data_IF_804785546216
#
_entry.id   IF_804785546216
#
_cell.length_a   1.000
_cell.length_b   1.000
_cell.length_c   1.000
_cell.angle_alpha   90.00
_cell.angle_beta   90.00
_cell.angle_gamma   90.00
#
_symmetry.space_group_name_H-M   'P 1'
#
loop_
_entity.id
_entity.type
_entity.pdbx_description
1 polymer ?
#
# COMPACT_ATOMS: atom_id res chain seq x y z
N UNK A 1 -24.95 -23.99 -16.38
CA UNK A 1 -24.07 -24.21 -15.13
C UNK A 1 -22.62 -24.30 -15.37
N UNK A 2 -22.15 -22.86 -15.09
CA UNK A 2 -21.09 -22.44 -15.30
C UNK A 2 -20.06 -23.30 -14.66
N UNK A 3 -18.64 -23.28 -15.76
CA UNK A 3 -17.28 -23.87 -15.48
C UNK A 3 -16.81 -23.26 -14.46
N UNK A 4 -17.48 -21.92 -14.76
CA UNK A 4 -16.73 -20.96 -13.36
C UNK A 4 -17.43 -22.16 -11.74
N UNK A 5 -18.53 -21.93 -12.09
CA UNK A 5 -19.11 -22.62 -10.60
C UNK A 5 -18.53 -24.26 -9.84
N UNK A 6 -18.13 -24.78 -10.53
CA UNK A 6 -17.10 -26.15 -10.56
C UNK A 6 -15.66 -25.92 -10.10
N UNK A 7 -15.27 -24.96 -9.84
CA UNK A 7 -13.95 -24.21 -9.47
C UNK A 7 -13.91 -24.20 -8.07
N UNK A 8 -14.96 -23.12 -7.78
CA UNK A 8 -15.17 -22.85 -6.34
C UNK A 8 -15.42 -23.43 -5.47
N UNK A 9 -16.08 -25.35 -5.99
CA UNK A 9 -16.54 -26.20 -5.19
C UNK A 9 -15.09 -27.16 -4.88
N UNK A 10 -14.33 -27.34 -5.45
CA UNK A 10 -12.94 -27.89 -5.19
C UNK A 10 -11.35 -27.26 -4.93
N UNK A 11 -11.51 -25.70 -4.24
CA UNK A 11 -10.13 -25.36 -3.63
C UNK A 11 -10.27 -25.74 -2.65
N UNK A 12 -8.98 -26.13 -1.83
CA UNK A 12 -8.97 -27.21 -1.04
C UNK A 12 -9.01 -25.59 0.30
N UNK A 13 -9.60 -25.68 1.19
CA UNK A 13 -9.71 -24.71 2.53
C UNK A 13 -8.01 -24.63 2.99
N UNK A 14 -7.84 -23.35 3.21
CA UNK A 14 -6.41 -23.58 3.87
C UNK A 14 -6.59 -22.90 4.91
N UNK A 15 -5.35 -22.97 6.02
CA UNK A 15 -5.39 -22.36 7.55
C UNK A 15 -5.60 -21.31 7.26
N UNK A 16 -4.87 -20.55 6.76
CA UNK A 16 -4.63 -18.92 6.66
C UNK A 16 -4.74 -18.20 5.38
N UNK A 17 -5.77 -17.27 4.85
CA UNK A 17 -5.76 -16.35 3.71
C UNK A 17 -5.51 -14.93 4.08
N UNK A 18 -5.37 -14.39 3.01
CA UNK A 18 -4.98 -13.05 2.83
C UNK A 18 -6.11 -11.56 2.33
N UNK A 19 -6.98 -11.05 2.62
CA UNK A 19 -6.94 -9.63 1.92
C UNK A 19 -6.58 -8.63 2.48
N UNK A 20 -6.30 -8.42 1.18
CA UNK A 20 -5.87 -6.57 0.76
C UNK A 20 -6.41 -5.73 -0.34
N UNK A 21 -6.81 -4.66 0.68
CA UNK A 21 -7.47 -3.40 0.15
C UNK A 21 -6.47 -2.76 -0.87
N UNK A 22 -6.71 -2.61 -2.09
CA UNK A 22 -5.07 -1.86 -3.05
C UNK A 22 -6.16 -1.01 -4.16
N UNK A 23 -5.25 -0.05 -4.49
CA UNK A 23 -5.48 0.37 -5.76
C UNK A 23 -4.62 0.59 -6.85
N UNK A 24 -4.64 0.46 -7.75
CA UNK A 24 -3.85 0.32 -8.88
C UNK A 24 -3.53 -0.95 -9.18
N UNK A 25 -3.61 -1.04 -10.78
CA UNK A 25 -3.51 -3.04 -11.12
C UNK A 25 -2.04 -3.03 -11.06
N UNK A 26 -0.97 -2.30 -11.52
CA UNK A 26 0.16 -2.67 -10.70
C UNK A 26 0.53 -3.08 -9.24
N UNK A 27 0.00 -2.51 -8.66
CA UNK A 27 0.18 -2.70 -7.41
C UNK A 27 -0.79 -3.81 -6.95
N UNK A 28 -2.27 -4.34 -7.38
CA UNK A 28 -3.03 -5.46 -7.30
C UNK A 28 -2.28 -6.69 -7.87
N UNK A 29 -1.38 -6.76 -8.97
CA UNK A 29 -0.90 -7.93 -9.33
C UNK A 29 0.52 -8.19 -8.47
N UNK A 30 1.29 -7.10 -7.99
CA UNK A 30 2.05 -7.04 -6.72
C UNK A 30 1.84 -7.64 -5.92
N UNK A 31 0.43 -7.13 -5.21
CA UNK A 31 -0.17 -8.09 -4.02
C UNK A 31 -0.46 -9.75 -4.33
N UNK A 32 -0.89 -9.95 -5.39
CA UNK A 32 -1.13 -11.28 -5.90
C UNK A 32 -0.43 -12.09 -6.13
N UNK A 33 1.10 -11.10 -6.66
CA UNK A 33 2.31 -12.41 -6.99
C UNK A 33 2.89 -12.49 -5.20
N UNK A 34 2.30 -11.89 -4.65
CA UNK A 34 2.88 -11.98 -2.89
C UNK A 34 2.45 -13.10 -1.85
N UNK A 35 1.16 -13.46 -2.81
CA UNK A 35 0.27 -14.60 -2.23
C UNK A 35 -1.43 -14.39 -1.82
N UNK A 36 -1.51 -12.58 -1.78
CA UNK A 36 -3.03 -12.22 -1.14
C UNK A 36 -3.61 -12.96 -1.91
N UNK A 37 -4.66 -14.00 -1.37
CA UNK A 37 -5.95 -14.46 -2.03
C UNK A 37 -6.79 -14.05 -2.63
N UNK A 38 -7.21 -12.56 -2.45
CA UNK A 38 -7.84 -11.49 -2.33
C UNK A 38 -8.07 -10.40 -2.55
N UNK A 39 -7.84 -9.26 -3.83
CA UNK A 39 -7.43 -8.08 -3.13
C UNK A 39 -8.80 -6.99 -3.55
N UNK A 40 -9.17 -6.61 -2.68
CA UNK A 40 -10.17 -5.48 -2.67
C UNK A 40 -9.90 -4.07 -3.70
N UNK A 41 -10.33 -3.37 -4.81
CA UNK A 41 -10.18 -2.46 -4.89
C UNK A 41 -10.71 -1.36 -3.65
N UNK A 42 -9.46 -0.55 -3.40
CA UNK A 42 -10.04 0.67 -2.82
C UNK A 42 -8.91 1.64 -2.27
N UNK A 43 -8.99 2.61 -1.93
CA UNK A 43 -8.17 3.70 -1.98
C UNK A 43 -8.61 5.35 -1.20
N UNK A 44 -8.02 5.97 -0.92
CA UNK A 44 -8.40 7.40 -0.19
C UNK A 44 -9.60 7.73 -0.88
N UNK A 45 -9.92 7.54 -2.25
CA UNK A 45 -11.29 8.23 -2.52
C UNK A 45 -12.54 6.95 -2.50
N UNK A 46 -12.03 5.79 -2.51
CA UNK A 46 -13.29 4.62 -2.66
C UNK A 46 -12.46 3.78 -1.50
N UNK A 47 -13.37 4.13 -0.44
CA UNK A 47 -13.18 3.18 1.07
C UNK A 47 -13.96 2.26 0.91
N UNK A 48 -13.63 0.62 0.71
CA UNK A 48 -14.41 -0.59 0.47
C UNK A 48 -15.53 -0.35 2.01
N UNK A 49 -17.00 -0.73 1.83
CA UNK A 49 -17.75 -1.03 3.00
C UNK A 49 -17.72 -1.97 4.09
N UNK A 50 -17.92 -2.07 5.16
CA UNK A 50 -17.46 -3.30 6.08
C UNK A 50 -18.16 -4.33 5.21
N UNK A 51 -19.61 -4.31 4.52
CA UNK A 51 -20.14 -5.35 4.01
C UNK A 51 -19.48 -6.01 3.08
N UNK A 52 -18.54 -5.37 2.26
CA UNK A 52 -17.58 -5.42 0.93
C UNK A 52 -16.43 -6.65 1.49
N UNK A 53 -15.91 -6.24 2.40
CA UNK A 53 -15.09 -6.78 3.37
C UNK A 53 -15.06 -8.02 3.65
N UNK A 54 -16.30 -8.02 4.59
CA UNK A 54 -17.27 -9.23 4.99
C UNK A 54 -17.37 -10.38 3.80
N UNK A 55 -17.51 -9.94 2.42
CA UNK A 55 -17.96 -10.68 1.55
C UNK A 55 -16.59 -11.52 0.78
N UNK A 56 -15.78 -10.33 0.63
CA UNK A 56 -14.67 -10.80 0.26
C UNK A 56 -13.79 -11.81 1.59
N UNK A 57 -13.60 -11.70 2.62
CA UNK A 57 -13.25 -12.31 3.86
C UNK A 57 -13.57 -14.06 3.55
N UNK A 58 -15.40 -13.81 3.45
CA UNK A 58 -16.56 -15.19 3.19
C UNK A 58 -15.50 -15.55 1.94
N UNK A 59 -15.61 -15.18 1.07
CA UNK A 59 -15.28 -15.67 -0.51
C UNK A 59 -13.35 -16.97 -0.40
N UNK A 60 -13.17 -16.33 0.41
CA UNK A 60 -11.62 -16.40 0.35
C UNK A 60 -11.84 -18.01 1.03
N UNK A 61 -11.03 -19.05 0.43
CA UNK A 61 -11.19 -20.54 0.89
C UNK A 61 -10.11 -21.13 1.90
N UNK A 62 -10.50 -19.99 3.29
CA UNK A 62 -9.67 -20.21 4.23
C UNK A 62 -10.35 -19.92 5.73
N UNK A 63 -10.03 -20.88 6.88
CA UNK A 63 -10.60 -20.85 7.86
C UNK A 63 -10.23 -19.69 8.58
N UNK A 64 -9.28 -18.88 8.65
CA UNK A 64 -8.79 -17.90 9.14
C UNK A 64 -7.83 -16.87 7.61
N UNK A 65 -8.40 -15.62 8.29
CA UNK A 65 -8.17 -14.67 7.02
C UNK A 65 -7.39 -13.24 7.94
N UNK A 66 -6.52 -12.85 7.47
CA UNK A 66 -5.66 -11.91 8.06
C UNK A 66 -6.13 -10.55 6.63
N UNK A 67 -6.71 -9.74 7.49
CA UNK A 67 -6.72 -8.23 6.30
C UNK A 67 -5.79 -7.09 6.50
N UNK A 68 -5.20 -6.69 5.48
CA UNK A 68 -4.09 -5.50 5.34
C UNK A 68 -5.59 -4.34 4.66
N UNK A 69 -5.69 -3.58 5.38
CA UNK A 69 -5.85 -2.43 4.97
C UNK A 69 -5.78 -1.44 4.26
N UNK A 70 -4.38 -1.20 4.23
CA UNK A 70 -3.39 -0.20 3.99
C UNK A 70 -3.86 1.13 2.97
N UNK A 71 -5.05 1.65 4.46
CA UNK A 71 -6.00 2.97 4.41
C UNK A 71 -6.36 3.02 5.97
N UNK A 72 -5.60 4.35 6.54
CA UNK A 72 -6.09 3.98 7.84
C UNK A 72 -7.62 4.90 7.68
N UNK A 73 -8.35 4.63 6.72
CA UNK A 73 -9.61 4.65 6.92
C UNK A 73 -10.72 3.56 6.70
N UNK A 74 -10.09 2.68 6.37
CA UNK A 74 -10.31 1.59 6.38
C UNK A 74 -10.56 0.36 7.31
N UNK A 75 -9.22 0.61 7.70
CA UNK A 75 -8.83 -0.32 9.81
C UNK A 75 -9.89 -0.03 10.50
N UNK A 76 -11.15 0.72 11.01
CA UNK A 76 -12.43 0.41 11.53
C UNK A 76 -13.17 -0.78 10.85
N UNK A 77 -13.49 -0.37 9.49
CA UNK A 77 -14.23 -1.48 9.33
C UNK A 77 -14.01 -2.58 8.84
N UNK A 78 -12.58 -3.10 8.58
CA UNK A 78 -11.79 -4.31 9.05
C UNK A 78 -12.02 -4.57 10.37
N UNK A 79 -11.63 -4.38 11.41
CA UNK A 79 -11.76 -5.04 12.32
C UNK A 79 -13.61 -5.34 12.70
N UNK A 80 -14.34 -4.35 12.09
CA UNK A 80 -16.07 -4.67 12.53
C UNK A 80 -15.84 -6.44 11.68
N UNK A 81 -15.65 -6.49 10.84
CA UNK A 81 -15.72 -7.59 9.74
C UNK A 81 -16.15 -8.79 10.73
N UNK A 82 -14.75 -8.98 12.46
CA UNK A 82 -14.54 -10.19 12.75
C UNK A 82 -16.13 -10.20 13.92
N UNK A 83 -16.57 -9.12 13.49
CA UNK A 83 -18.48 -9.02 14.76
C UNK A 83 -19.42 -9.94 13.62
N UNK A 84 -19.06 -10.08 12.39
CA UNK A 84 -19.85 -10.38 11.22
C UNK A 84 -19.74 -11.81 10.23
N UNK A 85 -18.85 -11.80 10.47
CA UNK A 85 -18.30 -13.29 9.81
C UNK A 85 -18.15 -14.31 10.85
N UNK A 86 -18.07 -16.05 10.54
CA UNK A 86 -18.41 -16.94 11.36
C UNK A 86 -16.14 -17.35 11.05
N UNK A 87 -15.81 -16.54 10.37
CA UNK A 87 -14.22 -17.13 10.16
C UNK A 87 -13.17 -16.39 11.14
N UNK A 88 -12.47 -17.20 11.67
CA UNK A 88 -11.19 -16.26 11.93
C UNK A 88 -10.49 -14.96 11.27
N UNK A 89 -11.07 -14.22 11.88
CA UNK A 89 -10.35 -12.55 11.25
C UNK A 89 -9.25 -12.02 12.07
N UNK A 90 -8.27 -11.70 11.65
CA UNK A 90 -7.04 -10.70 12.14
C UNK A 90 -7.01 -9.20 11.34
N UNK A 91 -6.72 -8.48 11.86
CA UNK A 91 -6.56 -7.14 10.80
C UNK A 91 -5.05 -6.54 11.59
N UNK A 92 -4.09 -6.69 10.34
CA UNK A 92 -2.77 -6.11 10.22
C UNK A 92 -3.45 -4.78 10.12
N UNK A 93 -2.40 -3.78 10.69
CA UNK A 93 -3.00 -2.59 10.82
C UNK A 93 -2.16 -1.28 9.91
N UNK A 94 -1.95 -1.91 9.02
CA UNK A 94 -1.53 -1.33 7.69
C UNK A 94 -2.14 0.21 7.44
N UNK A 95 -1.47 1.01 7.06
CA UNK A 95 -2.10 2.73 7.00
C UNK A 95 -1.99 2.95 5.54
N UNK A 96 -0.95 2.53 4.83
CA UNK A 96 -0.14 2.70 3.53
C UNK A 96 -0.22 0.93 2.47
N UNK A 97 -0.17 1.27 1.16
CA UNK A 97 0.38 0.65 0.30
C UNK A 97 1.52 -0.24 0.84
N UNK A 98 2.86 0.53 1.29
CA UNK A 98 3.86 0.10 1.31
C UNK A 98 4.38 -0.72 2.77
N UNK A 99 3.02 -0.38 3.84
CA UNK A 99 3.39 -0.99 4.41
C UNK A 99 2.88 -2.69 4.63
N UNK A 100 1.36 -2.33 3.73
CA UNK A 100 0.80 -3.22 3.17
C UNK A 100 2.30 -4.47 2.71
N UNK A 101 3.04 -3.80 1.61
CA UNK A 101 3.90 -4.87 1.10
C UNK A 101 5.37 -5.37 2.29
N UNK A 102 5.47 -4.01 2.99
CA UNK A 102 6.44 -5.22 3.95
C UNK A 102 5.43 -6.02 5.23
N UNK A 103 4.42 -5.78 5.63
CA UNK A 103 3.56 -7.13 6.03
C UNK A 103 3.68 -8.21 5.04
N UNK A 104 3.16 -8.20 3.61
CA UNK A 104 3.58 -9.70 3.17
C UNK A 104 4.80 -10.19 2.65
N UNK A 105 5.58 -9.17 3.31
CA UNK A 105 7.42 -9.54 2.76
C UNK A 105 7.53 -10.75 4.15
N UNK A 106 7.26 -10.56 5.28
CA UNK A 106 7.33 -10.78 6.54
C UNK A 106 5.66 -12.51 6.38
N UNK A 107 4.78 -12.39 5.75
CA UNK A 107 3.94 -13.50 5.84
C UNK A 107 4.62 -14.94 5.82
N UNK A 108 4.21 -15.57 6.16
CA UNK A 108 4.76 -17.56 5.92
C UNK A 108 3.56 -17.93 6.06
N UNK A 109 3.23 -18.80 4.95
CA UNK A 109 1.82 -19.73 4.99
C UNK A 109 2.11 -20.79 5.60
N UNK A 110 3.58 -21.27 6.33
CA UNK A 110 3.56 -22.14 7.35
C UNK A 110 3.22 -22.06 8.71
N UNK A 111 3.46 -20.65 9.24
CA UNK A 111 2.91 -20.00 10.48
C UNK A 111 1.80 -20.20 10.94
N UNK A 112 1.38 -20.17 12.16
CA UNK A 112 0.02 -20.22 13.04
C UNK A 112 0.07 -18.57 12.71
N UNK A 113 -1.76 -18.30 12.71
CA UNK A 113 -2.26 -16.85 12.52
C UNK A 113 -1.38 -16.06 13.37
N UNK A 114 -1.62 -16.28 14.82
CA UNK A 114 -0.48 -15.24 15.60
C UNK A 114 0.63 -14.81 15.58
N UNK A 115 1.53 -15.73 15.08
CA UNK A 115 2.53 -15.34 14.63
C UNK A 115 3.10 -14.58 13.70
N UNK A 116 2.17 -15.32 12.51
CA UNK A 116 1.90 -14.04 11.20
C UNK A 116 1.44 -12.52 11.69
N UNK A 117 0.77 -12.44 12.63
CA UNK A 117 -0.06 -11.44 12.91
C UNK A 117 0.87 -10.62 13.59
N UNK A 118 1.93 -11.23 14.34
CA UNK A 118 3.22 -10.35 14.89
C UNK A 118 3.86 -10.08 14.38
N UNK A 119 4.62 -10.94 13.19
CA UNK A 119 5.63 -10.75 12.36
C UNK A 119 5.28 -9.74 11.38
N UNK A 120 4.22 -9.66 10.55
CA UNK A 120 3.68 -9.09 9.35
C UNK A 120 3.62 -7.61 10.37
N UNK A 121 2.93 -7.00 11.73
CA UNK A 121 2.72 -6.06 12.15
C UNK A 121 3.85 -5.51 12.31
N UNK A 122 5.24 -6.06 12.88
CA UNK A 122 6.21 -5.36 13.11
C UNK A 122 7.32 -5.05 12.12
N UNK A 123 6.76 -5.47 10.78
CA UNK A 123 7.09 -5.05 9.42
C UNK A 123 6.76 -3.89 8.81
N UNK A 124 5.41 -3.93 8.67
CA UNK A 124 4.31 -2.86 8.67
C UNK A 124 5.35 -2.06 9.81
N UNK A 125 5.14 -1.90 10.76
CA UNK A 125 5.52 -0.81 11.45
C UNK A 125 7.08 -0.08 10.98
N UNK A 126 8.04 -0.93 10.23
CA UNK A 126 9.23 -0.88 10.47
C UNK A 126 9.68 0.29 8.91
N UNK A 127 8.75 -0.07 7.65
CA UNK A 127 8.44 0.60 6.72
C UNK A 127 7.84 2.41 6.80
N UNK A 128 9.25 2.95 6.26
CA UNK A 128 9.08 4.40 6.58
C UNK A 128 8.05 4.83 5.08
N UNK A 129 7.36 5.70 4.90
CA UNK A 129 6.94 5.54 3.67
C UNK A 129 6.40 6.98 2.92
N UNK A 130 6.57 7.43 1.99
CA UNK A 130 6.78 8.86 0.89
C UNK A 130 5.15 8.58 0.21
N UNK A 131 4.42 9.33 -0.09
CA UNK A 131 3.81 9.74 -1.51
C UNK A 131 3.82 11.33 -1.75
N UNK A 132 3.47 11.24 -2.97
CA UNK A 132 3.33 12.56 -3.82
C UNK A 132 1.98 12.84 -4.54
N UNK A 133 1.45 13.34 -4.01
CA UNK A 133 0.09 13.86 -4.69
C UNK A 133 -0.40 15.80 -5.14
N UNK A 134 -1.20 15.76 -5.40
CA UNK A 134 -1.99 17.08 -5.47
C UNK A 134 -2.63 18.50 -4.61
N UNK A 135 -2.14 19.26 -4.63
CA UNK A 135 -3.32 20.04 -3.54
C UNK A 135 -4.35 20.39 -4.32
N UNK A 136 -5.84 20.13 -3.67
CA UNK A 136 -7.37 20.69 -4.39
C UNK A 136 -7.59 21.69 -4.23
N UNK A 137 -6.38 22.67 -3.05
CA UNK A 137 -7.00 23.80 -2.73
C UNK A 137 -5.33 24.85 -2.20
N UNK A 138 -5.55 25.87 -2.38
CA UNK A 138 -4.49 26.59 -1.38
C UNK A 138 -4.54 26.26 0.27
N UNK A 139 -3.75 26.49 0.58
CA UNK A 139 -3.45 25.90 2.07
C UNK A 139 -2.35 26.60 2.74
N UNK A 140 -2.36 26.53 4.30
CA UNK A 140 -1.11 26.87 4.96
C UNK A 140 -0.62 25.98 6.31
N UNK A 141 0.43 25.11 6.06
CA UNK A 141 0.49 23.92 7.41
C UNK A 141 2.13 24.53 7.87
N UNK A 142 2.08 25.17 8.98
CA UNK A 142 3.50 25.49 9.63
C UNK A 142 3.66 26.71 8.39
N UNK A 143 4.98 26.75 8.37
CA UNK A 143 5.33 27.34 7.23
C UNK A 143 5.58 26.99 5.69
N UNK A 144 4.99 25.95 5.45
CA UNK A 144 5.00 25.91 3.97
C UNK A 144 3.54 25.97 3.46
N UNK A 145 3.29 26.93 2.66
CA UNK A 145 2.67 27.67 1.48
C UNK A 145 2.42 26.70 0.36
N UNK A 146 0.99 26.30 0.35
CA UNK A 146 0.62 25.18 -0.54
C UNK A 146 -0.60 26.45 -1.43
N UNK A 147 0.42 25.94 -2.86
CA UNK A 147 -1.28 26.66 -3.86
C UNK A 147 -2.21 25.46 -4.62
N UNK A 148 -3.20 25.48 -4.84
CA UNK A 148 -4.22 24.64 -5.57
C UNK A 148 -3.26 24.36 -7.03
N UNK A 149 -3.21 22.75 -6.74
CA UNK A 149 -2.43 22.64 -7.92
C UNK A 149 -1.16 21.97 -8.36
N UNK A 150 -0.75 22.90 -6.60
CA UNK A 150 0.60 22.26 -6.34
C UNK A 150 0.86 20.83 -6.19
N UNK A 151 2.01 20.35 -6.32
CA UNK A 151 2.48 19.17 -5.62
C UNK A 151 2.92 19.03 -3.90
N UNK A 152 2.05 17.82 -3.55
CA UNK A 152 2.44 18.15 -2.25
C UNK A 152 3.41 16.18 -1.49
N UNK A 153 3.81 16.33 -1.01
CA UNK A 153 4.84 15.44 -0.70
C UNK A 153 3.95 14.84 1.09
N UNK A 154 3.94 13.56 1.54
CA UNK A 154 3.39 13.18 2.27
C UNK A 154 4.61 12.00 2.86
N UNK A 155 5.20 12.61 4.24
CA UNK A 155 5.97 11.60 5.20
C UNK A 155 5.38 11.15 6.23
N UNK A 156 4.84 9.60 6.09
CA UNK A 156 3.97 8.93 6.94
C UNK A 156 2.92 9.46 7.51
N UNK A 157 2.42 10.47 6.25
CA UNK A 157 0.84 10.87 6.18
C UNK A 157 1.26 12.38 6.86
N UNK A 158 2.12 12.92 6.72
CA UNK A 158 2.22 14.32 7.50
C UNK A 158 2.88 15.45 6.25
N UNK A 159 2.34 16.12 5.29
CA UNK A 159 2.64 17.29 4.88
C UNK A 159 4.33 17.57 5.24
N UNK A 160 5.21 17.24 4.27
CA UNK A 160 6.25 17.79 4.48
C UNK A 160 7.46 18.68 3.41
N UNK A 161 6.84 18.54 2.03
CA UNK A 161 7.15 19.06 1.33
C UNK A 161 5.96 19.78 -0.03
N UNK A 162 6.35 20.89 -0.53
CA UNK A 162 4.58 21.03 -1.74
C UNK A 162 5.50 22.10 -2.86
N UNK A 163 5.34 22.15 -3.82
CA UNK A 163 5.39 23.22 -4.67
C UNK A 163 5.18 23.08 -5.93
N UNK A 164 5.62 23.36 -7.48
CA UNK A 164 4.81 23.29 -8.77
C UNK A 164 5.65 21.65 -9.09
N UNK A 165 6.44 21.39 -9.34
CA UNK A 165 6.99 20.58 -9.79
C UNK A 165 7.55 19.30 -8.90
N UNK A 166 6.81 18.07 -9.57
CA UNK A 166 6.77 16.63 -9.36
C UNK A 166 8.19 16.44 -8.96
N UNK A 167 9.27 16.44 -9.86
CA UNK A 167 10.36 16.14 -8.90
C UNK A 167 11.11 16.94 -8.24
N UNK A 168 10.78 17.84 -7.76
CA UNK A 168 11.68 18.32 -6.75
C UNK A 168 11.07 18.33 -5.36
N UNK A 169 9.32 18.15 -5.36
CA UNK A 169 8.67 17.84 -4.28
C UNK A 169 9.17 16.25 -4.06
N UNK A 170 9.54 15.41 -4.80
CA UNK A 170 9.59 14.11 -4.88
C UNK A 170 11.15 14.04 -3.84
N UNK A 171 12.17 14.50 -4.83
CA UNK A 171 14.03 14.57 -3.63
C UNK A 171 13.53 15.58 -2.45
N UNK A 172 12.74 16.35 -2.23
CA UNK A 172 12.65 17.37 -0.86
C UNK A 172 11.99 16.44 -0.12
N UNK A 173 10.95 15.46 -0.47
CA UNK A 173 10.25 14.61 0.65
C UNK A 173 11.30 13.07 0.52
N UNK A 174 12.56 12.88 0.01
CA UNK A 174 13.13 11.75 0.58
C UNK A 174 14.15 12.29 1.29
N UNK A 175 14.56 13.33 0.70
CA UNK A 175 15.98 14.54 1.71
C UNK A 175 14.90 14.72 3.29
N UNK A 176 14.06 14.46 3.02
CA UNK A 176 13.50 14.88 4.73
C UNK A 176 13.15 13.70 5.76
N UNK A 177 12.97 12.45 4.62
CA UNK A 177 13.07 11.36 5.30
C UNK A 177 14.44 10.55 5.46
N UNK A 178 15.51 10.93 4.95
CA UNK A 178 16.80 10.40 4.65
C UNK A 178 17.13 9.30 5.09
N UNK A 179 16.85 8.84 3.65
CA UNK A 179 17.92 6.98 3.76
C UNK A 179 18.94 7.17 4.19
N UNK A 180 19.44 5.98 4.63
CA UNK A 180 20.56 5.59 5.36
C UNK A 180 21.22 4.77 4.07
N UNK A 181 22.70 4.40 4.09
CA UNK A 181 23.24 4.01 3.83
C UNK A 181 22.95 2.04 3.59
N UNK A 182 22.58 1.76 2.89
CA UNK A 182 21.96 0.08 2.76
C UNK A 182 20.59 0.23 2.81
N UNK A 183 19.90 1.56 2.69
CA UNK A 183 18.38 1.42 2.47
C UNK A 183 18.43 0.40 1.39
N UNK A 184 16.69 -0.15 1.55
CA UNK A 184 16.13 0.00 -0.06
C UNK A 184 15.21 0.78 -0.17
N UNK A 185 14.97 1.85 -1.55
CA UNK A 185 14.25 2.82 -1.82
C UNK A 185 13.27 2.28 -2.94
N UNK A 186 12.29 2.13 -2.80
CA UNK A 186 10.98 1.95 -3.22
C UNK A 186 10.00 2.55 -4.68
N UNK A 187 10.24 3.15 -5.48
CA UNK A 187 9.88 3.97 -5.89
C UNK A 187 8.04 2.97 -6.78
N UNK A 188 7.03 3.26 -6.68
CA UNK A 188 5.62 2.73 -7.46
C UNK A 188 5.21 3.99 -7.95
N UNK A 189 5.00 4.39 -9.44
CA UNK A 189 4.59 5.58 -9.91
C UNK A 189 3.10 4.88 -10.55
N UNK A 190 2.09 6.14 -10.36
CA UNK A 190 0.91 6.00 -10.46
C UNK A 190 0.29 5.93 -12.16
N UNK A 191 -0.93 5.84 -12.25
CA UNK A 191 -1.51 5.96 -13.56
C UNK A 191 -1.47 7.16 -14.70
N UNK A 192 -1.05 8.30 -13.59
CA UNK A 192 -1.07 9.39 -14.87
C UNK A 192 0.61 9.82 -14.85
N UNK A 193 1.54 9.20 -14.59
CA UNK A 193 3.00 9.12 -14.64
C UNK A 193 3.15 7.71 -15.85
N UNK A 194 4.12 8.61 -17.00
CA UNK A 194 4.36 8.10 -18.23
C UNK A 194 6.03 7.09 -17.78
N UNK A 195 6.30 5.94 -18.37
CA UNK A 195 7.40 5.42 -18.15
C UNK A 195 8.33 5.75 -17.84
N UNK A 196 8.89 6.67 -19.08
CA UNK A 196 10.13 7.95 -19.54
C UNK A 196 9.57 8.60 -18.12
N UNK A 197 8.93 9.50 -17.89
CA UNK A 197 9.19 10.41 -16.88
C UNK A 197 9.60 9.28 -14.97
N UNK A 198 9.08 8.26 -15.20
CA UNK A 198 8.98 7.72 -13.54
C UNK A 198 11.05 6.90 -13.70
N UNK A 199 11.22 6.58 -15.31
CA UNK A 199 12.59 6.34 -15.44
C UNK A 199 13.40 7.46 -15.15
N UNK A 200 13.28 9.07 -15.74
CA UNK A 200 13.74 9.95 -15.20
C UNK A 200 13.84 10.36 -13.70
N UNK A 201 12.87 10.66 -13.18
CA UNK A 201 12.80 10.33 -11.82
C UNK A 201 13.47 9.26 -10.75
N UNK A 202 13.59 7.86 -11.34
CA UNK A 202 14.19 7.08 -11.11
C UNK A 202 16.17 7.53 -10.90
N UNK A 203 16.58 7.88 -12.40
CA UNK A 203 17.83 8.67 -12.68
C UNK A 203 18.29 9.43 -11.89
N UNK A 204 17.46 10.56 -11.55
CA UNK A 204 17.79 11.72 -10.65
C UNK A 204 18.09 11.08 -9.10
N UNK A 205 16.66 10.04 -8.19
CA UNK A 205 17.03 9.95 -7.12
C UNK A 205 18.13 8.62 -6.85
N UNK A 206 18.61 7.80 -7.91
CA UNK A 206 20.19 7.31 -7.60
C UNK A 206 21.17 8.14 -8.07
N UNK A 207 21.14 9.52 -8.74
CA UNK A 207 22.58 10.69 -8.50
C UNK A 207 21.88 11.27 -6.82
N UNK A 208 21.07 11.20 -6.45
CA UNK A 208 21.07 11.76 -4.79
C UNK A 208 21.37 10.61 -3.93
N UNK A 209 20.99 9.84 -3.75
CA UNK A 209 21.67 8.28 -2.92
C UNK A 209 21.98 7.52 -3.42
N UNK A 210 23.12 7.47 -3.84
CA UNK A 210 23.99 6.82 -4.43
C UNK A 210 24.55 5.56 -4.06
N UNK A 211 23.97 5.92 -2.45
CA UNK A 211 24.39 4.53 -1.35
C UNK A 211 22.98 3.83 -1.50
N UNK A 212 21.84 4.00 -1.72
CA UNK A 212 20.88 2.92 -1.81
C UNK A 212 20.74 2.45 -2.63
N UNK A 213 20.05 1.43 -2.59
CA UNK A 213 19.40 0.70 -3.51
C UNK A 213 17.83 0.85 -3.76
N UNK A 214 18.13 1.61 -4.96
CA UNK A 214 16.62 2.40 -5.90
C UNK A 214 16.13 1.39 -7.20
N UNK A 215 14.88 0.67 -6.33
CA UNK A 215 14.06 0.10 -7.37
C UNK A 215 12.98 0.79 -7.92
N UNK A 216 12.07 0.52 -9.19
CA UNK A 216 11.14 1.13 -9.56
C UNK A 216 10.13 0.19 -10.18
N UNK A 217 8.92 0.44 -9.72
CA UNK A 217 7.75 -0.63 -10.75
C UNK A 217 6.49 0.32 -10.84
N UNK A 218 5.94 -0.54 -12.05
CA UNK A 218 4.31 0.73 -12.09
C UNK A 218 3.38 0.10 -11.00
N UNK A 219 3.13 1.10 -10.67
CA UNK A 219 1.85 0.62 -9.38
C UNK A 219 0.43 0.88 -9.95
N UNK A 220 0.02 1.99 -10.83
CA UNK A 220 -1.17 2.27 -11.06
C UNK A 220 -2.11 2.88 -10.42
N UNK A 221 -1.51 3.33 -9.56
CA UNK A 221 -2.39 3.92 -8.33
C UNK A 221 -3.23 5.23 -9.04
N UNK A 222 -4.18 5.76 -8.84
CA UNK A 222 -4.79 7.28 -9.39
C UNK A 222 -4.87 8.08 -9.45
N UNK A 223 -4.51 8.51 -7.57
CA UNK A 223 -4.86 9.20 -6.99
C UNK A 223 -2.74 10.07 -6.65
N UNK A 224 -1.88 9.26 -6.32
CA UNK A 224 -0.76 9.64 -6.31
C UNK A 224 0.16 9.04 -7.31
N UNK A 225 0.91 9.97 -7.30
CA UNK A 225 1.76 10.52 -8.80
C UNK A 225 3.34 9.32 -8.41
N UNK A 226 3.58 9.28 -7.01
CA UNK A 226 4.59 8.36 -6.68
C UNK A 226 4.40 8.03 -5.23
N UNK A 227 4.17 6.58 -5.10
CA UNK A 227 4.36 5.71 -3.51
C UNK A 227 5.56 5.36 -3.70
N UNK A 228 6.32 5.62 -2.41
CA UNK A 228 7.97 5.47 -2.05
C UNK A 228 7.42 4.27 -0.85
N UNK A 229 8.48 3.49 -0.84
CA UNK A 229 9.25 3.29 0.73
C UNK A 229 10.66 2.67 1.22
N UNK A 230 10.65 3.32 2.12
CA UNK A 230 12.37 3.15 2.38
C UNK A 230 12.53 2.21 3.63
N UNK A 231 13.47 0.95 3.47
CA UNK A 231 13.52 -0.29 4.49
C UNK A 231 14.57 -0.63 4.83
#
# INVERSE_FOLDING_TARGET
>A
MDEQNRQAANTPIKPLGVVAVVSGDGLTDIFTSLGVDLVIEGGQTMNPSTEDLVRAVDSVPAEKVLILPNNGNVIFSAHQVKEVTTKGVEVIPTRSIPQGLGAMLAYDPQQEASANHEAMKAAAEAVRTAEVTYAVRSSQIGDLSIEAGDFIGLADGDICAAGPSLTEVGLALLCTIGPEEGDVLTIYYGQDIEEEQAQAFLKTVREHFPDCEVELYYGGQPLYYYIMSIE
#
